data_IF_825104681623
#
_entry.id   IF_825104681623
#
_cell.length_a   1.000
_cell.length_b   1.000
_cell.length_c   1.000
_cell.angle_alpha   90.00
_cell.angle_beta   90.00
_cell.angle_gamma   90.00
#
_symmetry.space_group_name_H-M   'P 1'
#
loop_
_entity.id
_entity.type
_entity.pdbx_description
1 polymer ?
#
# COMPACT_ATOMS: atom_id res chain seq x y z
N UNK A 1 -17.10 4.92 13.69
CA UNK A 1 -16.40 6.11 15.02
C UNK A 1 -15.27 6.58 14.75
N UNK A 2 -14.04 6.27 13.90
CA UNK A 2 -13.12 6.80 13.13
C UNK A 2 -13.67 8.02 12.36
N UNK A 3 -14.35 8.17 11.38
CA UNK A 3 -14.89 9.01 10.31
C UNK A 3 -15.08 10.51 10.84
N UNK A 4 -16.47 10.12 12.03
CA UNK A 4 -17.00 10.77 13.44
C UNK A 4 -15.74 11.59 14.02
N UNK A 5 -14.64 11.21 14.52
CA UNK A 5 -13.58 11.97 15.31
C UNK A 5 -12.74 13.00 13.99
N UNK A 6 -12.64 12.08 12.85
CA UNK A 6 -11.57 12.74 11.96
C UNK A 6 -12.75 14.13 11.32
N UNK A 7 -13.94 14.26 11.10
CA UNK A 7 -15.11 15.15 10.73
C UNK A 7 -14.60 15.62 11.75
N UNK A 8 -14.86 15.60 13.57
CA UNK A 8 -14.70 16.54 14.28
C UNK A 8 -13.11 17.34 14.22
N UNK A 9 -12.30 16.69 14.32
CA UNK A 9 -10.88 17.42 13.76
C UNK A 9 -10.32 18.63 13.17
N UNK A 10 -11.27 18.15 12.02
CA UNK A 10 -11.10 18.98 10.85
C UNK A 10 -11.83 19.85 11.05
N UNK A 11 -12.80 19.67 11.40
CA UNK A 11 -13.92 20.91 12.01
C UNK A 11 -13.47 22.04 12.76
N UNK A 12 -11.99 21.96 13.73
CA UNK A 12 -11.52 22.73 14.31
C UNK A 12 -9.81 22.86 14.22
N UNK A 13 -9.94 24.05 13.70
CA UNK A 13 -8.07 24.39 13.29
C UNK A 13 -7.28 23.94 14.48
N UNK A 14 -7.84 24.53 15.53
CA UNK A 14 -6.86 24.42 16.82
C UNK A 14 -6.51 22.75 17.11
N UNK A 15 -7.10 21.70 16.35
CA UNK A 15 -6.72 20.16 16.75
C UNK A 15 -5.99 19.66 15.51
N UNK A 16 -4.89 20.58 15.26
CA UNK A 16 -3.88 19.95 14.14
C UNK A 16 -3.11 18.39 14.82
N UNK A 17 -2.72 18.32 16.17
CA UNK A 17 -2.06 16.99 16.37
C UNK A 17 -3.14 16.02 15.84
N UNK A 18 -4.28 16.42 16.34
CA UNK A 18 -5.47 15.12 16.07
C UNK A 18 -5.39 15.17 14.57
N UNK A 19 -5.59 15.58 13.88
CA UNK A 19 -5.49 15.54 12.25
C UNK A 19 -4.87 15.09 11.84
N UNK A 20 -3.07 15.47 12.37
CA UNK A 20 -2.10 14.78 12.00
C UNK A 20 -2.20 13.19 12.56
N UNK A 21 -2.49 12.88 13.61
CA UNK A 21 -2.73 11.49 14.36
C UNK A 21 -3.72 10.78 13.19
N UNK A 22 -4.88 11.40 12.92
CA UNK A 22 -5.95 11.05 12.38
C UNK A 22 -5.43 10.62 10.50
N UNK A 23 -4.81 11.59 9.82
CA UNK A 23 -3.94 11.71 8.19
C UNK A 23 -2.94 10.51 8.47
N UNK A 24 -2.23 9.99 9.96
CA UNK A 24 -1.54 8.66 9.83
C UNK A 24 -1.76 7.82 9.82
N UNK A 25 -3.07 7.30 10.49
CA UNK A 25 -3.79 6.92 10.70
C UNK A 25 -4.58 6.03 9.07
N UNK A 26 -5.20 7.18 8.21
CA UNK A 26 -5.26 6.66 6.71
C UNK A 26 -3.55 6.62 6.26
N UNK A 27 -2.88 6.87 6.31
CA UNK A 27 -1.88 6.71 5.67
C UNK A 27 -1.07 5.11 5.67
N UNK A 28 -1.42 4.60 6.78
CA UNK A 28 -1.00 3.41 7.46
C UNK A 28 -1.86 2.35 6.56
N UNK A 29 -3.04 3.14 6.24
CA UNK A 29 -4.01 1.87 5.54
C UNK A 29 -4.92 2.51 4.59
N UNK A 30 -4.71 3.00 3.77
CA UNK A 30 -5.39 4.09 2.28
C UNK A 30 -6.74 3.44 2.00
N UNK A 31 -6.39 2.09 1.81
CA UNK A 31 -7.77 1.36 1.42
C UNK A 31 -9.06 1.64 2.22
N UNK A 32 -9.04 1.78 3.58
CA UNK A 32 -9.98 2.17 4.80
C UNK A 32 -10.84 3.34 4.40
N UNK A 33 -10.27 4.53 3.75
CA UNK A 33 -10.60 5.83 3.16
C UNK A 33 -10.81 5.31 1.60
N UNK A 34 -10.24 5.07 0.68
CA UNK A 34 -10.29 4.94 -0.76
C UNK A 34 -10.85 4.15 -1.09
N UNK A 35 -11.33 3.30 -0.80
CA UNK A 35 -12.41 2.05 -1.01
C UNK A 35 -13.86 2.67 -0.07
N UNK A 36 -13.84 3.39 0.74
CA UNK A 36 -15.22 3.85 1.16
C UNK A 36 -15.96 5.20 0.53
N UNK A 37 -17.71 5.30 0.35
CA UNK A 37 -17.77 6.18 0.09
C UNK A 37 -18.10 7.52 0.69
N UNK A 38 -17.17 7.09 2.23
CA UNK A 38 -16.68 8.53 2.93
C UNK A 38 -16.15 9.32 2.30
N UNK A 39 -14.76 8.60 1.59
CA UNK A 39 -13.46 9.90 0.93
C UNK A 39 -14.39 10.44 -0.03
N UNK A 40 -15.36 10.42 -1.00
CA UNK A 40 -16.09 11.43 -1.93
C UNK A 40 -17.29 12.53 -0.56
N UNK A 41 -17.34 12.15 0.34
CA UNK A 41 -18.11 13.17 1.50
C UNK A 41 -17.10 13.92 1.93
N UNK A 42 -15.21 14.15 1.81
CA UNK A 42 -14.85 14.74 2.63
C UNK A 42 -15.00 16.13 2.31
N UNK A 43 -14.55 17.20 3.17
CA UNK A 43 -14.42 18.39 2.61
C UNK A 43 -13.17 18.79 1.99
N UNK A 44 -12.82 19.92 1.40
CA UNK A 44 -11.57 20.29 0.45
C UNK A 44 -10.23 20.09 1.22
N UNK A 45 -10.21 20.57 2.60
CA UNK A 45 -9.34 21.00 3.83
C UNK A 45 -8.78 20.00 4.00
N UNK A 46 -9.77 18.78 3.75
CA UNK A 46 -9.63 17.45 4.65
C UNK A 46 -8.65 16.68 3.34
N UNK A 47 -9.32 16.67 2.10
CA UNK A 47 -8.94 16.32 0.70
C UNK A 47 -7.66 16.57 0.92
N UNK A 48 -7.19 17.83 0.91
CA UNK A 48 -6.00 18.63 0.53
C UNK A 48 -4.53 18.66 1.30
N UNK A 49 -5.23 18.19 2.70
CA UNK A 49 -4.93 17.63 3.78
C UNK A 49 -3.64 16.40 3.92
N UNK A 50 -4.75 15.60 3.21
CA UNK A 50 -4.12 14.10 2.95
C UNK A 50 -3.57 13.90 1.75
N UNK A 51 -3.62 14.78 0.40
CA UNK A 51 -3.08 14.79 -0.70
C UNK A 51 -1.34 15.41 -0.26
N UNK A 52 -1.19 16.25 0.46
CA UNK A 52 -0.40 16.57 1.36
C UNK A 52 0.95 15.62 1.51
N UNK A 53 0.13 14.52 1.87
CA UNK A 53 1.12 13.33 3.12
C UNK A 53 1.91 12.64 2.01
N UNK A 54 3.26 12.48 2.53
CA UNK A 54 4.52 11.81 1.75
C UNK A 54 4.15 10.00 1.85
N UNK A 55 3.70 10.26 3.23
CA UNK A 55 3.62 8.68 3.40
C UNK A 55 1.99 7.97 2.98
N UNK A 56 1.20 8.64 2.26
CA UNK A 56 0.35 8.17 1.88
C UNK A 56 0.59 6.98 0.80
N UNK A 57 0.41 5.99 0.93
CA UNK A 57 0.77 4.66 0.06
C UNK A 57 -0.43 4.86 -0.68
N UNK A 58 -0.48 5.18 -1.95
CA UNK A 58 -1.20 4.72 -3.55
C UNK A 58 -0.17 5.84 -4.04
N UNK A 59 -1.11 4.85 -5.82
CA UNK A 59 -0.21 5.18 -6.89
C UNK A 59 -0.81 6.24 -7.32
N UNK A 60 0.06 7.40 -8.01
CA UNK A 60 -0.43 8.84 -7.87
C UNK A 60 -1.47 8.41 -9.24
N UNK A 61 -1.09 7.67 -10.43
CA UNK A 61 -2.77 7.81 -11.30
C UNK A 61 -4.47 7.20 -10.64
N UNK A 62 -4.14 6.41 -9.28
CA UNK A 62 -5.23 5.81 -8.82
C UNK A 62 -5.42 6.85 -7.77
N UNK A 63 -4.61 7.89 -6.95
CA UNK A 63 -5.56 9.08 -5.88
C UNK A 63 -5.58 10.17 -7.58
N UNK A 64 -5.05 10.24 -8.65
CA UNK A 64 -6.30 11.21 -9.59
C UNK A 64 -7.36 10.60 -9.88
N UNK A 65 -7.18 9.76 -10.11
CA UNK A 65 -9.04 8.97 -10.67
C UNK A 65 -9.75 9.34 -9.20
N UNK A 66 -9.40 9.08 -7.69
CA UNK A 66 -10.38 8.89 -7.31
C UNK A 66 -10.46 10.57 -6.43
N UNK A 67 -9.86 11.62 -6.76
CA UNK A 67 -9.89 12.95 -6.72
C UNK A 67 -10.37 13.63 -7.83
N UNK A 68 -10.71 12.76 -9.23
CA UNK A 68 -11.77 13.31 -10.37
C UNK A 68 -12.67 13.13 -9.50
N UNK A 69 -13.39 11.43 -9.01
CA UNK A 69 -14.22 11.31 -8.80
C UNK A 69 -15.12 11.58 -7.85
N UNK A 70 -14.31 12.05 -6.93
CA UNK A 70 -14.53 12.89 -5.70
C UNK A 70 -15.08 14.44 -6.27
N UNK A 71 -14.43 15.24 -7.59
CA UNK A 71 -14.77 16.50 -7.98
C UNK A 71 -16.37 16.02 -8.61
N UNK A 72 -16.76 14.95 -9.10
CA UNK A 72 -17.83 14.65 -10.20
C UNK A 72 -18.75 14.48 -8.64
N UNK A 73 -19.31 14.01 -7.35
CA UNK A 73 -19.92 13.69 -6.05
C UNK A 73 -19.80 15.42 -6.02
N UNK A 74 -18.77 16.58 -5.47
CA UNK A 74 -19.04 17.62 -5.50
C UNK A 74 -19.72 18.00 -6.22
N UNK A 75 -20.03 18.07 -7.47
CA UNK A 75 -20.41 18.58 -8.77
C UNK A 75 -21.56 18.07 -9.69
N UNK A 76 -22.82 17.55 -9.29
CA UNK A 76 -23.55 16.05 -9.50
C UNK A 76 -24.38 16.53 -10.76
N UNK A 77 -23.98 17.84 -11.20
CA UNK A 77 -24.88 18.08 -12.50
C UNK A 77 -24.19 18.30 -13.78
N UNK A 78 -22.87 17.81 -13.42
CA UNK A 78 -21.75 17.58 -14.43
C UNK A 78 -21.77 16.72 -15.30
N UNK A 79 -21.40 16.60 -16.66
CA UNK A 79 -21.57 15.18 -17.26
C UNK A 79 -20.17 14.42 -16.91
N UNK A 80 -20.32 13.00 -16.37
CA UNK A 80 -18.97 12.42 -16.39
C UNK A 80 -17.73 12.32 -18.02
N UNK A 81 -18.55 13.10 -19.14
CA UNK A 81 -17.69 12.86 -20.21
C UNK A 81 -17.32 14.23 -20.48
N UNK A 82 -15.69 14.53 -20.55
CA UNK A 82 -15.02 15.63 -20.07
C UNK A 82 -15.00 16.20 -22.02
N UNK A 83 -15.40 15.46 -23.24
CA UNK A 83 -15.55 15.85 -24.09
C UNK A 83 -17.20 16.71 -24.56
N UNK A 84 -17.48 16.39 -23.51
CA UNK A 84 -18.98 17.24 -23.77
C UNK A 84 -19.33 18.36 -22.65
N UNK A 85 -18.31 18.78 -22.16
CA UNK A 85 -17.85 20.05 -21.07
C UNK A 85 -18.46 21.38 -22.23
N UNK A 86 -19.13 22.14 -21.56
CA UNK A 86 -18.99 24.17 -22.00
C UNK A 86 -18.07 24.23 -21.01
N UNK A 87 -17.57 25.76 -21.59
CA UNK A 87 -16.65 26.48 -20.98
C UNK A 87 -16.90 26.57 -19.23
N UNK A 88 -18.41 26.71 -18.87
CA UNK A 88 -19.22 26.92 -17.52
C UNK A 88 -18.99 25.80 -17.01
N UNK A 89 -18.93 24.78 -17.72
CA UNK A 89 -18.55 23.21 -16.96
C UNK A 89 -16.96 23.41 -16.67
N UNK A 90 -16.64 23.32 -17.30
CA UNK A 90 -14.96 23.15 -17.25
C UNK A 90 -14.53 24.20 -15.74
N UNK A 91 -14.81 25.59 -16.26
CA UNK A 91 -14.47 26.11 -14.97
C UNK A 91 -15.08 26.04 -13.81
N UNK A 92 -16.49 25.16 -13.43
CA UNK A 92 -16.92 25.00 -12.54
C UNK A 92 -16.07 23.81 -11.75
N UNK A 93 -16.09 22.87 -12.51
CA UNK A 93 -14.99 22.11 -12.68
C UNK A 93 -13.66 22.44 -11.74
N UNK A 94 -12.75 22.77 -13.02
CA UNK A 94 -11.59 23.48 -12.23
C UNK A 94 -11.34 24.19 -10.92
N UNK A 95 -12.45 24.79 -10.86
CA UNK A 95 -12.51 25.53 -9.17
C UNK A 95 -12.67 24.98 -8.49
N UNK A 96 -13.25 23.70 -8.68
CA UNK A 96 -13.87 22.63 -7.71
C UNK A 96 -12.44 21.97 -7.31
N UNK A 97 -11.78 21.55 -8.19
CA UNK A 97 -10.02 20.96 -7.84
C UNK A 97 -8.90 22.00 -7.76
N UNK A 98 -9.32 22.86 -7.82
CA UNK A 98 -8.06 24.34 -8.13
C UNK A 98 -7.04 24.03 -6.65
N UNK A 99 -7.43 23.59 -5.52
CA UNK A 99 -6.32 23.22 -4.44
C UNK A 99 -6.05 22.04 -4.26
N UNK A 100 -6.82 21.16 -5.28
CA UNK A 100 -5.88 19.39 -5.27
C UNK A 100 -5.24 18.82 -6.19
N UNK A 101 -5.36 19.85 -7.07
CA UNK A 101 -4.74 19.34 -8.84
C UNK A 101 -2.96 19.87 -8.77
N UNK A 102 -2.50 20.93 -8.01
CA UNK A 102 -1.33 21.08 -7.95
C UNK A 102 -1.01 20.12 -6.59
N UNK A 103 -1.36 19.49 -6.27
CA UNK A 103 -0.72 18.17 -4.95
C UNK A 103 -0.82 16.89 -5.43
N UNK A 104 -1.40 16.49 -6.90
CA UNK A 104 -0.89 15.44 -7.64
C UNK A 104 0.33 15.23 -7.96
N UNK A 105 1.11 14.38 -7.95
CA UNK A 105 2.54 14.26 -8.34
C UNK A 105 2.54 13.74 -9.79
N UNK A 106 1.78 14.53 -11.16
CA UNK A 106 1.95 14.05 -12.21
C UNK A 106 2.98 13.51 -12.67
N UNK A 107 4.27 14.27 -12.36
CA UNK A 107 5.34 13.74 -13.03
C UNK A 107 6.22 12.20 -11.86
N UNK A 108 5.51 11.84 -11.41
CA UNK A 108 5.38 10.55 -11.05
C UNK A 108 5.10 8.85 -11.84
N UNK A 109 3.57 9.51 -12.94
CA UNK A 109 3.18 8.80 -13.49
C UNK A 109 4.25 8.68 -14.62
N UNK A 110 3.31 7.50 -15.60
CA UNK A 110 3.65 7.29 -16.53
C UNK A 110 3.44 7.42 -17.78
N UNK A 111 4.13 8.05 -19.32
CA UNK A 111 3.04 8.50 -20.13
C UNK A 111 2.13 8.51 -20.73
N UNK A 112 1.89 7.14 -20.26
CA UNK A 112 0.61 6.26 -20.50
C UNK A 112 -0.49 6.29 -20.20
N UNK A 113 -0.36 6.21 -18.49
CA UNK A 113 -1.23 6.67 -17.58
C UNK A 113 -1.31 8.08 -17.64
N UNK A 114 -0.74 9.28 -17.61
CA UNK A 114 -1.19 10.35 -17.91
C UNK A 114 -1.81 11.03 -18.97
N UNK A 115 -1.42 10.14 -20.20
CA UNK A 115 -2.17 10.16 -21.58
C UNK A 115 -4.04 9.51 -21.52
N UNK A 116 -3.60 8.72 -20.85
CA UNK A 116 -5.08 7.78 -20.52
C UNK A 116 -6.02 8.45 -19.89
N UNK A 117 -5.29 8.92 -18.17
CA UNK A 117 -6.41 9.04 -17.44
C UNK A 117 -6.22 10.97 -17.16
N UNK A 118 -5.12 11.40 -17.20
CA UNK A 118 -5.16 12.72 -17.10
C UNK A 118 -5.12 14.12 -18.02
N UNK A 119 -4.69 13.38 -19.52
CA UNK A 119 -5.21 14.23 -20.58
C UNK A 119 -6.70 14.08 -21.09
N UNK A 120 -7.35 13.72 -20.66
CA UNK A 120 -9.19 13.89 -21.08
C UNK A 120 -9.81 14.97 -20.09
N UNK A 121 -9.39 15.36 -19.10
CA UNK A 121 -8.87 16.56 -18.28
C UNK A 121 -8.19 17.66 -18.46
N UNK A 122 -7.41 17.81 -19.59
CA UNK A 122 -6.06 18.66 -19.56
C UNK A 122 -6.86 19.97 -19.36
N UNK A 123 -7.85 20.51 -19.80
CA UNK A 123 -8.69 21.95 -19.66
C UNK A 123 -9.04 22.31 -18.58
N UNK A 124 -8.92 21.54 -17.06
CA UNK A 124 -9.07 22.04 -15.62
C UNK A 124 -6.97 22.00 -15.52
N UNK A 125 -6.24 21.46 -15.94
CA UNK A 125 -4.76 22.03 -15.39
C UNK A 125 -4.67 23.29 -15.68
N UNK A 126 -3.80 23.97 -14.76
CA UNK A 126 -2.71 25.36 -14.83
C UNK A 126 -2.10 24.78 -15.95
N UNK A 127 -1.98 25.73 -17.00
CA UNK A 127 -1.24 25.53 -18.31
C UNK A 127 0.27 25.54 -17.87
N UNK A 128 0.61 26.11 -16.35
CA UNK A 128 2.33 25.95 -16.36
C UNK A 128 2.37 24.71 -15.75
N UNK A 129 1.48 24.47 -14.76
CA UNK A 129 1.32 23.01 -14.77
C UNK A 129 1.67 21.62 -15.33
N UNK A 130 0.46 21.63 -16.74
CA UNK A 130 0.88 21.08 -17.56
C UNK A 130 1.49 20.76 -18.74
N UNK A 131 2.30 22.35 -19.52
CA UNK A 131 3.32 22.35 -19.97
C UNK A 131 4.79 21.57 -19.10
N UNK A 132 4.67 21.81 -17.52
CA UNK A 132 6.28 20.88 -16.97
C UNK A 132 5.81 19.98 -16.66
N UNK A 133 4.52 18.95 -16.91
CA UNK A 133 4.67 17.80 -16.81
C UNK A 133 5.06 16.93 -17.94
N UNK A 134 4.82 17.77 -19.16
CA UNK A 134 5.23 17.50 -20.34
C UNK A 134 6.79 17.64 -21.07
N UNK A 135 7.20 18.90 -20.47
CA UNK A 135 8.52 19.00 -20.32
C UNK A 135 9.44 17.74 -19.35
N UNK A 136 8.74 17.14 -18.46
CA UNK A 136 9.34 16.08 -17.72
C UNK A 136 9.33 15.16 -18.12
N UNK A 137 8.40 13.98 -19.19
CA UNK A 137 8.60 13.34 -20.11
C UNK A 137 8.50 13.50 -21.27
N UNK A 138 9.12 14.37 -21.97
CA UNK A 138 10.12 14.92 -23.17
C UNK A 138 11.28 14.82 -22.73
N UNK A 139 12.18 15.38 -21.71
CA UNK A 139 13.20 15.41 -21.58
C UNK A 139 13.64 15.15 -19.71
N UNK A 140 13.63 14.03 -19.47
CA UNK A 140 13.62 13.75 -17.66
C UNK A 140 15.13 13.95 -16.79
N UNK A 141 16.12 14.21 -17.68
CA UNK A 141 17.34 14.39 -17.53
C UNK A 141 17.55 15.40 -17.30
N UNK A 142 16.55 16.80 -18.18
CA UNK A 142 17.09 18.20 -17.94
C UNK A 142 16.27 18.91 -16.79
N UNK A 143 15.20 18.21 -16.33
CA UNK A 143 14.13 18.48 -15.07
C UNK A 143 14.64 17.72 -13.68
N UNK A 144 14.33 18.80 -12.45
CA UNK A 144 14.69 18.07 -11.01
C UNK A 144 13.15 17.72 -10.95
N UNK A 145 12.72 16.54 -10.46
CA UNK A 145 11.35 16.10 -10.34
C UNK A 145 11.31 16.79 -8.58
N UNK A 146 10.17 18.47 -8.62
CA UNK A 146 10.32 19.00 -7.08
C UNK A 146 9.48 18.01 -5.74
N UNK A 147 8.60 16.57 -6.49
CA UNK A 147 8.60 15.93 -5.69
C UNK A 147 9.49 14.68 -5.25
N UNK A 148 9.19 14.03 -4.14
CA UNK A 148 9.71 13.12 -3.42
C UNK A 148 8.28 11.92 -3.70
N UNK A 149 8.44 10.74 -4.08
CA UNK A 149 7.63 10.00 -4.62
C UNK A 149 6.70 9.51 -3.04
N UNK A 150 5.96 8.76 -3.20
CA UNK A 150 5.08 8.81 -2.34
C UNK A 150 5.36 7.51 -1.60
N UNK A 151 5.23 7.05 -0.01
CA UNK A 151 5.49 5.84 -0.30
C UNK A 151 5.21 4.63 -0.36
N UNK A 152 6.02 3.49 -0.80
CA UNK A 152 5.80 2.56 -1.29
C UNK A 152 4.79 1.86 -1.25
N UNK A 153 3.84 1.42 -1.60
CA UNK A 153 2.91 -0.08 -0.92
C UNK A 153 3.63 -1.02 -0.85
N UNK A 154 3.22 -2.12 -0.49
CA UNK A 154 3.28 -3.87 -0.32
C UNK A 154 2.34 -3.98 -1.31
N UNK A 155 2.57 -4.76 -2.91
CA UNK A 155 1.58 -5.27 -3.66
C UNK A 155 0.92 -6.85 -3.06
N UNK A 156 0.24 -6.55 -1.97
CA UNK A 156 -0.95 -7.67 -1.21
C UNK A 156 -2.33 -7.32 -1.09
N UNK A 157 -3.00 -7.67 -1.63
CA UNK A 157 -4.34 -7.83 -1.08
C UNK A 157 -5.01 -8.29 0.36
N UNK A 158 -3.60 -9.18 0.88
CA UNK A 158 -4.41 -9.69 2.16
C UNK A 158 -3.30 -8.61 3.58
N UNK A 159 -2.25 -8.42 3.20
CA UNK A 159 -1.92 -7.56 4.16
C UNK A 159 -2.06 -5.89 4.13
N UNK A 160 -2.15 -5.04 5.29
CA UNK A 160 -1.13 -3.52 5.53
C UNK A 160 -0.13 -3.58 5.52
N UNK A 161 0.61 -2.00 5.02
CA UNK A 161 1.50 -2.08 5.22
C UNK A 161 1.95 -1.67 6.60
N UNK A 162 1.01 -1.77 7.73
CA UNK A 162 1.43 -1.77 8.90
C UNK A 162 1.63 -2.95 9.55
N UNK A 163 1.07 -4.17 9.18
CA UNK A 163 1.23 -5.45 9.12
C UNK A 163 2.57 -6.25 8.71
N UNK A 164 2.78 -5.98 7.06
CA UNK A 164 4.42 -5.45 6.73
C UNK A 164 5.69 -4.90 7.44
N UNK A 165 5.46 -3.79 8.10
CA UNK A 165 6.08 -3.70 9.29
C UNK A 165 6.81 -4.45 10.48
N UNK A 166 5.17 -4.92 10.92
CA UNK A 166 5.01 -5.97 11.91
C UNK A 166 6.17 -6.99 12.10
N UNK A 167 5.62 -7.46 10.42
CA UNK A 167 6.84 -8.94 10.07
C UNK A 167 7.99 -8.62 9.79
N UNK A 168 8.59 -7.31 9.30
CA UNK A 168 9.64 -6.72 9.32
C UNK A 168 10.49 -6.93 10.28
N UNK A 169 10.08 -6.11 11.26
CA UNK A 169 10.28 -6.27 13.01
C UNK A 169 10.62 -7.66 13.61
N UNK A 170 9.66 -8.78 13.22
CA UNK A 170 9.87 -10.07 13.57
C UNK A 170 11.20 -10.83 12.73
N UNK A 171 11.22 -9.88 11.57
CA UNK A 171 12.35 -10.73 10.84
C UNK A 171 13.55 -10.36 11.62
N UNK A 172 13.46 -8.95 12.19
CA UNK A 172 14.96 -8.48 12.82
C UNK A 172 15.09 -8.82 14.66
N UNK A 173 13.80 -9.79 14.94
CA UNK A 173 14.04 -9.99 15.86
C UNK A 173 13.00 -8.77 17.18
N UNK A 174 12.84 -7.68 16.76
CA UNK A 174 12.51 -6.43 17.44
C UNK A 174 10.48 -6.98 17.67
N UNK A 175 10.43 -7.49 18.94
CA UNK A 175 9.72 -8.13 19.09
C UNK A 175 8.42 -6.53 20.12
N UNK A 176 9.49 -6.30 20.70
CA UNK A 176 8.94 -4.99 21.56
C UNK A 176 9.36 -3.86 20.64
N UNK A 177 9.65 -3.62 19.91
CA UNK A 177 10.13 -2.41 19.34
C UNK A 177 9.56 -2.45 17.57
N UNK A 178 8.63 -2.22 17.33
CA UNK A 178 8.08 -2.85 15.97
C UNK A 178 8.85 -1.59 15.05
N UNK A 179 9.12 -1.96 14.33
CA UNK A 179 9.24 -0.45 12.44
C UNK A 179 7.99 -0.10 12.53
N UNK A 180 7.71 1.48 12.23
CA UNK A 180 6.51 2.71 11.73
C UNK A 180 6.43 1.58 10.38
N UNK A 181 4.96 1.84 9.83
CA UNK A 181 5.06 1.76 8.22
C UNK A 181 6.03 2.50 7.24
N UNK A 182 6.47 3.98 8.15
CA UNK A 182 7.26 4.38 7.24
C UNK A 182 8.70 3.82 7.31
N UNK A 183 9.52 3.22 8.10
CA UNK A 183 10.64 3.26 8.34
C UNK A 183 11.06 1.11 8.11
N UNK A 184 10.23 0.91 7.62
CA UNK A 184 10.65 -0.51 7.14
C UNK A 184 11.83 -0.84 5.86
N UNK A 185 12.59 -1.83 6.31
CA UNK A 185 14.02 -1.31 6.16
C UNK A 185 14.44 -2.96 4.76
N UNK A 186 12.85 -3.09 4.20
CA UNK A 186 12.91 -4.21 3.06
C UNK A 186 11.58 -3.58 2.25
N UNK A 187 12.01 -4.28 1.02
CA UNK A 187 11.34 -4.40 0.46
C UNK A 187 10.89 -5.75 0.12
N UNK A 188 9.02 -5.95 -0.06
CA UNK A 188 8.52 -7.09 -0.14
C UNK A 188 8.30 -7.14 -1.84
N UNK A 189 8.68 -8.70 -2.67
CA UNK A 189 8.30 -8.60 -3.94
C UNK A 189 7.62 -9.56 -3.95
N UNK A 190 6.47 -9.46 -4.90
CA UNK A 190 5.46 -10.02 -5.07
C UNK A 190 5.73 -11.24 -5.81
N UNK A 191 6.04 -13.03 -5.67
CA UNK A 191 6.58 -14.13 -6.09
C UNK A 191 5.73 -14.37 -7.12
N UNK A 192 4.34 -14.50 -6.17
CA UNK A 192 3.05 -15.25 -6.40
C UNK A 192 1.75 -15.03 -6.08
N UNK A 193 1.07 -14.66 -6.64
CA UNK A 193 -0.72 -15.03 -5.92
C UNK A 193 -2.00 -15.69 -6.65
N UNK A 194 -2.74 -16.70 -5.51
CA UNK A 194 -2.87 -17.83 -5.70
C UNK A 194 -4.40 -17.94 -6.79
N UNK A 195 -4.97 -16.85 -6.66
CA UNK A 195 -5.89 -16.11 -7.59
C UNK A 195 -5.67 -15.86 -9.14
N UNK A 196 -4.02 -15.73 -8.92
CA UNK A 196 -3.64 -15.25 -10.27
C UNK A 196 -2.57 -16.12 -11.37
N UNK A 197 -1.95 -17.23 -10.29
CA UNK A 197 -0.87 -17.95 -10.42
C UNK A 197 -1.02 -19.45 -10.24
N UNK A 198 -2.73 -19.62 -9.61
CA UNK A 198 -2.84 -21.06 -9.30
C UNK A 198 -2.40 -21.55 -7.92
N UNK A 199 -3.34 -22.46 -7.34
CA UNK A 199 -2.78 -22.85 -5.85
C UNK A 199 -2.06 -23.64 -5.70
N UNK A 200 -1.37 -24.26 -7.23
CA UNK A 200 -1.26 -26.08 -6.75
C UNK A 200 0.40 -25.53 -6.02
N UNK A 201 1.10 -27.21 -5.59
CA UNK A 201 1.84 -27.06 -4.82
C UNK A 201 3.28 -26.90 -6.28
N UNK A 202 3.40 -27.58 -7.36
CA UNK A 202 3.70 -27.34 -8.29
C UNK A 202 4.37 -25.53 -8.66
N UNK A 203 3.11 -25.26 -8.60
CA UNK A 203 3.25 -23.52 -9.16
C UNK A 203 4.16 -22.90 -7.96
N UNK A 204 4.09 -23.56 -6.44
CA UNK A 204 4.68 -22.75 -5.38
C UNK A 204 6.24 -23.49 -5.85
N UNK A 205 6.47 -24.45 -6.02
CA UNK A 205 7.50 -24.80 -6.16
C UNK A 205 8.30 -24.42 -7.42
N UNK A 206 7.69 -24.35 -8.50
CA UNK A 206 8.31 -23.26 -9.72
C UNK A 206 8.77 -21.59 -9.24
N UNK A 207 7.91 -21.12 -8.60
CA UNK A 207 7.83 -19.45 -8.33
C UNK A 207 8.96 -19.01 -7.64
N UNK A 208 8.68 -20.58 -6.15
CA UNK A 208 9.35 -20.57 -4.62
C UNK A 208 11.04 -20.77 -5.12
N UNK A 209 11.38 -22.07 -6.06
CA UNK A 209 12.76 -22.06 -5.80
C UNK A 209 13.70 -21.65 -6.01
N UNK A 210 14.65 -22.12 -5.02
CA UNK A 210 15.79 -21.17 -5.11
C UNK A 210 15.87 -19.79 -4.06
N UNK A 211 14.07 -19.04 -4.31
CA UNK A 211 14.61 -17.93 -3.17
C UNK A 211 14.49 -18.21 -1.78
N UNK A 212 15.34 -17.11 -1.00
CA UNK A 212 15.93 -17.13 0.20
C UNK A 212 14.85 -16.01 0.62
N UNK A 213 14.39 -16.26 2.23
CA UNK A 213 13.80 -14.93 2.96
C UNK A 213 12.80 -14.66 2.23
N UNK A 214 11.63 -15.75 2.48
CA UNK A 214 10.87 -15.68 1.72
C UNK A 214 9.49 -15.47 3.09
N UNK A 215 8.31 -14.94 2.57
CA UNK A 215 7.30 -15.00 3.50
C UNK A 215 5.99 -15.18 2.85
N UNK A 216 4.93 -16.67 3.30
CA UNK A 216 3.77 -16.93 2.47
C UNK A 216 2.71 -16.58 3.62
N UNK A 217 1.43 -15.92 3.04
CA UNK A 217 0.34 -15.23 3.34
C UNK A 217 -0.97 -16.41 3.49
N UNK A 218 -1.43 -16.88 3.79
CA UNK A 218 -2.84 -17.47 3.50
C UNK A 218 -3.57 -17.01 4.44
N UNK A 219 -4.88 -16.81 3.39
CA UNK A 219 -6.09 -16.64 3.91
C UNK A 219 -7.58 -17.34 4.41
N UNK A 220 -7.68 -17.91 5.08
CA UNK A 220 -8.76 -18.94 5.78
C UNK A 220 -10.33 -18.30 4.56
N UNK A 221 -10.73 -18.87 4.00
CA UNK A 221 -11.78 -18.59 3.69
C UNK A 221 -13.52 -19.01 4.48
N UNK A 222 -13.58 -19.43 5.34
CA UNK A 222 -14.29 -19.25 6.25
C UNK A 222 -14.19 -18.67 7.48
N UNK A 223 -13.09 -18.40 8.31
CA UNK A 223 -12.81 -17.25 8.97
C UNK A 223 -12.28 -15.70 8.66
N UNK A 224 -11.93 -15.94 7.51
CA UNK A 224 -11.16 -14.93 6.96
C UNK A 224 -9.70 -14.20 7.56
N UNK A 225 -9.17 -15.15 8.43
CA UNK A 225 -7.87 -15.47 9.45
C UNK A 225 -6.89 -15.08 8.57
N UNK A 226 -5.92 -14.49 8.36
CA UNK A 226 -4.87 -14.95 7.59
C UNK A 226 -3.09 -15.48 8.73
N UNK A 227 -2.91 -16.38 7.95
CA UNK A 227 -1.75 -17.02 8.68
C UNK A 227 -0.64 -16.80 7.65
N UNK A 228 0.27 -16.79 8.05
CA UNK A 228 1.53 -16.37 7.69
C UNK A 228 3.10 -16.82 7.83
N UNK A 229 3.85 -17.34 7.35
CA UNK A 229 5.20 -17.88 7.97
C UNK A 229 6.00 -17.57 7.15
N UNK A 230 6.85 -16.81 7.72
CA UNK A 230 8.59 -16.36 7.29
C UNK A 230 9.69 -17.34 7.11
N UNK A 231 10.27 -17.85 5.74
CA UNK A 231 11.12 -19.02 5.97
C UNK A 231 12.45 -18.13 5.69
N UNK A 232 13.05 -18.63 6.83
CA UNK A 232 14.99 -17.45 6.21
C UNK A 232 15.86 -18.37 5.41
N UNK A 233 15.59 -19.55 5.16
CA UNK A 233 16.14 -20.41 4.47
C UNK A 233 15.73 -20.50 2.99
N UNK A 234 16.62 -21.24 2.21
CA UNK A 234 16.19 -21.18 1.31
C UNK A 234 15.42 -22.23 0.54
N UNK A 235 14.02 -21.98 -0.15
CA UNK A 235 13.00 -22.57 -0.20
C UNK A 235 13.48 -23.85 -1.41
N UNK A 236 13.59 -24.96 -1.01
CA UNK A 236 14.02 -26.25 -1.69
C UNK A 236 12.72 -27.35 -1.03
N UNK A 237 12.78 -28.51 -2.41
CA UNK A 237 11.64 -29.51 -2.03
C UNK A 237 12.04 -30.62 -0.91
N UNK A 238 13.06 -30.45 -0.96
CA UNK A 238 13.66 -31.89 -0.22
C UNK A 238 14.61 -31.55 1.52
N UNK A 239 14.41 -30.06 1.14
CA UNK A 239 15.60 -29.48 2.54
C UNK A 239 14.10 -28.97 4.00
N UNK A 240 13.93 -29.39 4.76
CA UNK A 240 13.27 -29.30 5.92
C UNK A 240 14.38 -27.82 6.02
N UNK A 241 14.57 -26.85 6.18
CA UNK A 241 15.03 -25.31 6.07
C UNK A 241 15.35 -25.21 7.55
N UNK A 242 16.15 -25.91 8.24
CA UNK A 242 16.05 -26.14 9.75
C UNK A 242 16.80 -24.76 10.11
N UNK A 243 16.05 -23.78 9.21
CA UNK A 243 16.94 -22.30 9.75
C UNK A 243 15.88 -21.14 11.11
N UNK A 244 16.66 -20.97 12.21
CA UNK A 244 16.42 -21.23 13.33
C UNK A 244 15.59 -19.62 13.57
N UNK A 245 15.59 -18.58 12.46
CA UNK A 245 15.45 -17.48 12.58
C UNK A 245 13.40 -17.53 11.60
N UNK A 246 13.31 -18.74 11.27
CA UNK A 246 11.84 -18.97 10.93
C UNK A 246 10.77 -18.82 11.90
N UNK A 247 9.67 -18.09 11.31
CA UNK A 247 8.71 -17.86 12.39
C UNK A 247 7.24 -17.88 11.71
N UNK A 248 6.09 -18.48 12.18
CA UNK A 248 4.79 -18.62 12.06
C UNK A 248 4.06 -17.30 13.09
N UNK A 249 3.08 -16.73 11.99
CA UNK A 249 2.54 -15.89 12.92
C UNK A 249 1.11 -15.65 11.87
N UNK A 250 -0.16 -15.31 12.99
CA UNK A 250 -1.61 -14.98 12.26
C UNK A 250 -1.80 -13.58 12.81
N UNK A 251 -2.91 -13.20 11.76
CA UNK A 251 -3.24 -11.88 12.05
C UNK A 251 -4.83 -11.91 11.43
N UNK A 252 -6.05 -11.34 12.53
CA UNK A 252 -7.25 -11.67 12.52
C UNK A 252 -7.87 -10.49 11.68
N UNK A 253 -8.75 -11.16 11.21
CA UNK A 253 -9.13 -10.75 10.11
C UNK A 253 -9.84 -8.91 10.46
N UNK A 254 -9.24 -7.63 9.48
CA UNK A 254 -9.62 -6.28 9.17
C UNK A 254 -9.29 -5.69 10.34
N UNK A 255 -9.29 -5.87 12.02
CA UNK A 255 -9.32 -5.34 13.18
C UNK A 255 -7.82 -5.31 13.72
N UNK A 256 -7.19 -4.03 13.91
CA UNK A 256 -6.04 -3.94 14.59
C UNK A 256 -6.29 -4.30 16.48
N UNK A 257 -7.55 -4.74 16.99
CA UNK A 257 -8.06 -4.39 17.90
C UNK A 257 -7.28 -5.91 18.63
N UNK A 258 -7.20 -6.93 17.80
CA UNK A 258 -7.04 -8.62 18.50
C UNK A 258 -5.62 -8.22 18.35
N UNK A 259 -4.18 -8.63 19.19
CA UNK A 259 -2.63 -8.64 19.41
C UNK A 259 -2.80 -10.07 18.18
N UNK A 260 -1.68 -9.52 17.39
CA UNK A 260 -1.16 -10.84 16.31
C UNK A 260 -0.57 -11.73 17.08
N UNK A 261 -0.58 -13.04 16.99
CA UNK A 261 0.33 -13.95 17.29
C UNK A 261 1.49 -14.10 16.44
N UNK A 262 2.67 -14.51 17.08
CA UNK A 262 3.97 -14.76 16.88
C UNK A 262 3.96 -15.89 17.38
N UNK A 263 4.54 -16.91 16.59
CA UNK A 263 5.15 -18.64 16.98
C UNK A 263 6.94 -18.53 16.15
N UNK A 264 7.56 -18.59 17.02
CA UNK A 264 9.22 -19.06 16.71
C UNK A 264 9.26 -20.16 16.55
N UNK A 265 9.58 -20.84 15.51
CA UNK A 265 10.19 -22.19 15.14
C UNK A 265 10.93 -22.78 16.29
N UNK A 266 10.62 -23.63 17.11
CA UNK A 266 11.99 -24.58 18.27
C UNK A 266 12.18 -25.72 17.33
N UNK A 267 11.54 -26.25 16.58
CA UNK A 267 11.91 -27.38 15.86
C UNK A 267 11.59 -27.64 14.70
N UNK A 268 11.66 -28.27 13.76
CA UNK A 268 11.05 -28.07 11.91
C UNK A 268 9.63 -28.53 11.91
N UNK A 269 8.60 -28.10 11.24
CA UNK A 269 7.34 -28.27 10.99
C UNK A 269 6.74 -28.04 9.91
N UNK A 270 7.56 -27.67 8.64
CA UNK A 270 7.15 -26.44 7.43
C UNK A 270 5.70 -27.13 6.73
N UNK A 271 5.73 -28.34 6.36
CA UNK A 271 4.29 -29.19 5.98
C UNK A 271 3.51 -29.20 6.58
N UNK A 272 3.61 -28.42 7.52
CA UNK A 272 1.91 -29.08 8.12
C UNK A 272 1.37 -27.74 8.40
N UNK A 273 1.65 -26.59 7.81
CA UNK A 273 1.14 -25.34 7.66
C UNK A 273 0.10 -25.16 6.47
N UNK A 274 1.10 -25.60 5.40
CA UNK A 274 0.87 -25.81 3.66
C UNK A 274 -0.87 -27.24 4.12
N UNK A 275 -0.54 -27.97 4.20
CA UNK A 275 -1.60 -28.69 4.19
C UNK A 275 -2.96 -28.70 5.04
N UNK A 276 -2.34 -28.14 6.61
CA UNK A 276 -3.73 -27.52 7.16
C UNK A 276 -4.76 -26.51 6.47
N UNK A 277 -3.93 -25.56 5.52
CA UNK A 277 -4.20 -24.29 4.90
C UNK A 277 -5.48 -25.19 4.06
N UNK A 278 -5.13 -26.05 3.60
CA UNK A 278 -5.66 -26.96 2.21
C UNK A 278 -6.70 -27.36 2.40
N UNK A 279 -6.79 -28.52 4.08
CA UNK A 279 -7.61 -28.66 4.56
C UNK A 279 -9.11 -28.28 5.10
N UNK A 280 -8.56 -26.68 5.54
CA UNK A 280 -9.94 -26.00 6.10
C UNK A 280 -10.61 -25.07 5.13
N UNK A 281 -10.40 -25.04 3.43
CA UNK A 281 -10.43 -24.25 2.43
C UNK A 281 -9.56 -22.64 2.44
N UNK A 282 -9.04 -22.88 1.81
CA UNK A 282 -8.12 -21.56 1.25
C UNK A 282 -8.94 -20.78 0.37
N UNK A 283 -8.90 -19.30 1.08
CA UNK A 283 -9.35 -18.43 -0.05
C UNK A 283 -8.56 -17.43 -1.08
N UNK A 284 -7.47 -17.32 -0.59
CA UNK A 284 -6.38 -16.82 -1.24
C UNK A 284 -4.90 -17.09 -0.50
N UNK A 285 -3.49 -16.85 -1.19
CA UNK A 285 -2.63 -17.05 -0.96
C UNK A 285 -1.54 -16.31 -1.52
N UNK A 286 -0.07 -15.79 -0.93
CA UNK A 286 0.04 -14.49 -1.12
C UNK A 286 1.95 -15.01 -1.08
N UNK A 287 2.46 -15.57 -1.61
CA UNK A 287 4.17 -15.57 -1.36
C UNK A 287 5.15 -14.10 -1.49
N UNK A 288 6.08 -13.84 -1.34
CA UNK A 288 7.13 -12.43 -1.23
C UNK A 288 8.26 -12.98 -0.47
N UNK A 289 9.21 -12.43 -2.14
CA UNK A 289 10.64 -12.44 -0.89
C UNK A 289 10.81 -11.36 -0.67
N UNK A 290 11.69 -10.96 0.63
CA UNK A 290 12.53 -10.03 1.63
C UNK A 290 13.56 -9.65 0.98
N UNK A 291 13.81 -8.41 0.90
CA UNK A 291 15.37 -7.71 0.23
C UNK A 291 15.39 -6.46 1.19
N UNK A 292 16.82 -6.59 1.65
CA UNK A 292 16.79 -5.49 2.27
C UNK A 292 16.80 -3.98 0.89
N UNK A 293 16.67 -2.81 1.91
CA UNK A 293 16.63 -1.90 1.06
C UNK A 293 18.20 -1.38 1.27
N UNK A 294 18.92 -1.31 -0.18
CA UNK A 294 19.95 -0.65 -0.16
C UNK A 294 20.30 1.16 0.46
N UNK A 295 21.04 0.78 1.84
CA UNK A 295 22.00 1.60 2.66
C UNK A 295 21.29 1.62 4.24
N UNK A 296 20.38 0.42 4.65
CA UNK A 296 20.12 -0.09 5.51
C UNK A 296 21.41 -0.94 6.00
N UNK A 297 22.20 -1.01 7.07
CA UNK A 297 23.01 -2.21 7.31
C UNK A 297 22.30 -2.96 8.54
N UNK A 298 21.90 -3.73 7.84
CA UNK A 298 21.64 -5.03 9.08
C UNK A 298 22.80 -4.97 9.88
N UNK A 299 22.93 -4.44 11.42
CA UNK A 299 23.79 -4.97 12.91
C UNK A 299 23.22 -6.78 12.29
N UNK A 300 24.28 -7.30 12.04
CA UNK A 300 24.77 -8.78 12.39
C UNK A 300 25.40 -8.70 13.73
N UNK A 301 24.56 -8.93 14.79
CA UNK A 301 25.18 -9.03 16.33
C UNK A 301 26.23 -10.37 15.86
N UNK A 302 26.96 -9.95 16.76
CA UNK A 302 28.46 -10.69 16.42
C UNK A 302 27.93 -12.23 17.08
N UNK A 303 28.69 -13.32 16.66
CA UNK A 303 28.53 -14.65 16.75
C UNK A 303 29.56 -14.54 18.40
N UNK A 304 29.26 -14.87 19.72
CA UNK A 304 30.46 -14.91 20.53
C UNK A 304 30.52 -16.50 20.60
N UNK A 305 31.81 -16.65 20.37
CA UNK A 305 32.29 -18.34 20.58
C UNK A 305 32.27 -18.89 21.96
#
# INVERSE_FOLDING_TARGET
>A
NFYRILDFAFGRIAYKPLQDYCLGAICADPSSVFESDYFYCMDVNMLTSLLKRDDLGIDEVELWNNVIKWGFVQNPTLFEDPAKWTPEFTATFQQSLADCIPLIRFTLMTPAQFREKVWPFKDILPADLYDSVLWHFLMPEAQVNPFTPRLKTIDSKLITLKQAAMIASWIDQKDDKFYTYTEIPYDFTLLMRGSEDGYSTNTLHQRCGGQEKTFLLLKIKTTQEIFGMYISGIWNVTASARAHDSFMFSFSEGKETTKPVLSRVRSSGYDLALSRGMDRGMGELEMFKVSPKFGVSSTSLPLTL
#
